data_IF_120859083674
#
_entry.id   IF_120859083674
#
_cell.length_a   1.000
_cell.length_b   1.000
_cell.length_c   1.000
_cell.angle_alpha   90.00
_cell.angle_beta   90.00
_cell.angle_gamma   90.00
#
_symmetry.space_group_name_H-M   'P 1'
#
loop_
_entity.id
_entity.type
_entity.pdbx_description
1 polymer ?
#
# COMPACT_ATOMS: atom_id res chain seq x y z
N UNK A 1 -1.85 19.91 -11.23
CA UNK A 1 -0.69 19.15 -11.71
C UNK A 1 0.03 20.07 -11.92
N UNK A 2 1.50 19.75 -11.63
CA UNK A 2 2.75 20.43 -12.09
C UNK A 2 2.93 20.25 -13.68
N UNK A 3 3.59 20.96 -14.75
CA UNK A 3 4.11 20.63 -16.19
C UNK A 3 4.84 19.56 -16.08
N UNK A 4 5.52 19.44 -15.02
CA UNK A 4 6.04 18.20 -14.71
C UNK A 4 5.46 16.86 -14.38
N UNK A 5 3.94 16.66 -13.86
CA UNK A 5 3.22 15.56 -13.69
C UNK A 5 3.18 15.49 -12.34
N UNK A 6 3.80 15.89 -11.61
CA UNK A 6 3.75 16.46 -9.73
C UNK A 6 2.32 16.61 -9.60
N UNK A 7 1.58 16.05 -8.86
CA UNK A 7 0.34 16.31 -8.34
C UNK A 7 0.24 16.59 -6.59
N UNK A 8 -0.44 17.58 -6.60
CA UNK A 8 -0.14 18.18 -4.56
C UNK A 8 -1.76 18.71 -4.83
N UNK A 9 -2.22 18.94 -3.74
CA UNK A 9 -2.87 19.46 -3.29
C UNK A 9 -2.69 20.85 -3.02
N UNK A 10 -4.14 22.20 -3.67
CA UNK A 10 -3.70 23.65 -3.85
C UNK A 10 -4.46 23.90 -2.40
N UNK A 11 -5.30 22.76 -1.82
CA UNK A 11 -6.14 23.72 -0.83
C UNK A 11 -5.35 23.83 0.80
N UNK A 12 -4.46 22.60 1.08
CA UNK A 12 -3.37 22.53 2.21
C UNK A 12 -2.14 22.95 2.11
N UNK A 13 -1.83 23.18 0.77
CA UNK A 13 -0.31 23.35 0.12
C UNK A 13 0.54 22.11 0.66
N UNK A 14 0.01 20.60 0.73
CA UNK A 14 0.61 19.61 0.97
C UNK A 14 1.18 19.02 -0.53
N UNK A 15 2.69 18.87 -0.49
CA UNK A 15 3.55 18.06 -1.53
C UNK A 15 3.00 16.90 -1.89
N UNK A 16 1.73 16.35 -1.47
CA UNK A 16 0.95 15.35 -2.02
C UNK A 16 -0.47 15.28 -2.27
N UNK A 17 -1.02 14.74 -3.48
CA UNK A 17 -2.54 14.26 -3.63
C UNK A 17 -2.33 13.77 -2.46
N UNK A 18 -3.66 13.85 -1.78
CA UNK A 18 -3.84 13.03 -0.90
C UNK A 18 -5.39 12.67 -0.83
N UNK A 19 -6.40 12.08 -2.15
CA UNK A 19 -7.50 11.67 -2.24
C UNK A 19 -7.31 10.51 -1.78
N UNK A 20 -8.25 10.17 -0.73
CA UNK A 20 -9.02 10.59 -0.63
C UNK A 20 -9.42 11.19 0.44
N UNK A 21 -8.31 11.16 1.57
CA UNK A 21 -8.42 11.73 2.82
C UNK A 21 -8.77 13.23 2.22
N UNK A 22 -9.76 14.00 3.12
CA UNK A 22 -9.71 15.52 3.31
C UNK A 22 -8.49 16.29 3.87
N UNK A 23 -8.31 17.64 3.59
CA UNK A 23 -7.28 18.87 4.65
C UNK A 23 -7.22 18.21 5.60
N UNK A 24 -8.61 18.33 6.36
CA UNK A 24 -8.53 18.83 7.73
C UNK A 24 -8.84 17.24 8.48
N UNK A 25 -8.81 15.89 8.02
CA UNK A 25 -8.60 14.36 8.35
C UNK A 25 -7.24 14.31 8.64
N UNK A 26 -6.68 14.99 7.38
CA UNK A 26 -4.91 14.29 6.62
C UNK A 26 -4.52 15.63 8.17
N UNK A 27 -4.40 16.39 8.00
CA UNK A 27 -3.86 17.47 9.20
C UNK A 27 -3.97 16.72 10.41
N UNK A 28 -5.02 16.40 10.45
CA UNK A 28 -5.17 15.18 12.19
C UNK A 28 -4.74 14.47 12.05
N UNK A 29 -4.28 13.46 11.17
CA UNK A 29 -3.59 12.28 10.75
C UNK A 29 -2.17 12.45 11.17
N UNK A 30 -1.99 13.95 10.78
CA UNK A 30 -0.49 14.00 10.87
C UNK A 30 0.08 14.70 12.26
N UNK A 31 -0.64 15.36 12.47
CA UNK A 31 -0.43 15.67 13.77
C UNK A 31 -0.54 14.75 14.80
N UNK A 32 -1.39 13.85 14.34
CA UNK A 32 -1.50 12.46 15.56
C UNK A 32 0.23 11.61 15.25
N UNK A 33 0.54 11.27 14.12
CA UNK A 33 1.84 11.02 13.43
C UNK A 33 2.91 11.21 14.26
N UNK A 34 2.81 12.84 14.25
CA UNK A 34 4.08 13.37 15.26
C UNK A 34 3.98 13.09 16.28
N UNK A 35 2.83 13.38 16.80
CA UNK A 35 2.78 13.53 18.59
C UNK A 35 3.13 12.05 19.01
N UNK A 36 2.64 10.85 18.74
CA UNK A 36 2.55 9.45 19.05
C UNK A 36 4.11 8.94 19.03
N UNK A 37 4.70 8.51 19.95
CA UNK A 37 6.14 8.13 20.12
C UNK A 37 7.25 7.93 19.24
N UNK A 38 7.98 8.28 18.35
CA UNK A 38 8.71 7.61 17.10
C UNK A 38 9.70 6.41 17.82
N UNK A 39 9.79 6.36 18.53
CA UNK A 39 10.42 4.80 19.39
C UNK A 39 9.13 3.59 18.99
N UNK A 40 7.84 3.87 18.85
CA UNK A 40 7.15 2.33 18.55
C UNK A 40 6.87 3.08 16.96
N UNK A 41 6.92 3.49 16.15
CA UNK A 41 6.67 4.02 14.84
C UNK A 41 8.53 3.59 14.76
N UNK A 42 9.26 3.54 14.90
CA UNK A 42 10.83 2.96 14.46
C UNK A 42 10.67 1.84 14.53
N UNK A 43 10.22 0.79 15.44
CA UNK A 43 10.57 -0.35 15.66
C UNK A 43 9.54 -1.17 14.50
N UNK A 44 8.19 -0.69 14.37
CA UNK A 44 7.42 -1.23 13.54
C UNK A 44 7.74 -1.15 11.69
N UNK A 45 8.67 -0.51 11.63
CA UNK A 45 9.01 0.59 10.18
C UNK A 45 10.29 0.00 9.63
N UNK A 46 10.78 -0.95 10.13
CA UNK A 46 12.36 -0.79 9.58
C UNK A 46 12.69 -2.63 9.74
N UNK A 47 12.58 -3.49 10.91
CA UNK A 47 13.12 -4.77 11.30
C UNK A 47 11.71 -5.21 11.76
N UNK A 48 11.42 -6.50 11.42
CA UNK A 48 10.56 -7.52 12.28
C UNK A 48 10.98 -9.07 11.90
N UNK A 49 10.63 -9.95 12.65
CA UNK A 49 10.80 -11.26 12.89
C UNK A 49 10.09 -12.08 11.79
N UNK A 50 10.89 -12.86 11.39
CA UNK A 50 10.50 -14.11 10.66
C UNK A 50 9.33 -14.60 11.37
N UNK A 51 7.66 -15.30 10.96
CA UNK A 51 7.13 -15.77 11.73
C UNK A 51 7.40 -16.95 11.76
N UNK A 52 8.11 -17.50 11.24
CA UNK A 52 8.18 -19.22 11.66
C UNK A 52 9.18 -19.31 11.97
N UNK A 53 10.42 -18.83 11.67
CA UNK A 53 12.10 -18.98 12.56
C UNK A 53 12.41 -18.40 13.05
N UNK A 54 11.81 -16.71 13.94
CA UNK A 54 12.20 -15.88 14.34
C UNK A 54 13.45 -14.88 14.14
N UNK A 55 14.14 -15.76 12.93
CA UNK A 55 15.15 -14.59 12.50
C UNK A 55 14.63 -13.00 12.28
N UNK A 56 15.59 -12.14 12.39
CA UNK A 56 15.56 -10.52 11.79
C UNK A 56 15.45 -10.45 10.30
N UNK A 57 14.38 -9.54 9.61
CA UNK A 57 14.34 -9.69 8.26
C UNK A 57 13.86 -7.76 8.55
N UNK A 58 14.96 -7.04 7.69
CA UNK A 58 14.69 -5.84 6.64
C UNK A 58 14.03 -6.29 5.23
N UNK A 59 12.92 -4.42 5.07
CA UNK A 59 12.69 -4.64 3.95
C UNK A 59 13.12 -4.33 3.35
N UNK A 60 13.36 -5.39 1.68
CA UNK A 60 14.37 -4.88 0.70
C UNK A 60 13.74 -4.55 -0.51
N UNK A 61 12.59 -4.98 -0.91
CA UNK A 61 11.48 -5.25 -1.51
C UNK A 61 10.74 -4.25 -1.60
N UNK A 62 9.91 -3.71 -2.54
CA UNK A 62 7.93 -2.49 -2.34
C UNK A 62 7.07 -3.28 -2.60
N UNK A 63 7.41 -4.84 -3.06
CA UNK A 63 5.76 -5.66 -2.67
C UNK A 63 5.88 -6.10 -1.36
N UNK A 64 4.96 -6.58 -0.30
CA UNK A 64 5.00 -6.62 0.71
C UNK A 64 4.65 -8.57 0.73
N UNK A 65 4.61 -8.78 -0.15
CA UNK A 65 4.91 -10.68 -0.58
C UNK A 65 6.52 -10.88 0.24
N UNK A 66 6.50 -11.34 0.36
CA UNK A 66 8.35 -11.33 1.40
C UNK A 66 8.57 -13.24 1.85
N UNK A 67 9.39 -13.79 1.10
CA UNK A 67 10.25 -14.73 1.70
C UNK A 67 11.23 -14.98 2.13
N UNK A 68 11.14 -15.78 3.10
CA UNK A 68 12.32 -15.55 4.27
C UNK A 68 13.13 -16.28 4.07
N UNK A 69 14.73 -15.64 3.79
CA UNK A 69 15.98 -16.46 3.32
C UNK A 69 16.53 -17.62 4.12
N UNK A 70 16.21 -17.23 5.55
CA UNK A 70 16.61 -18.65 5.99
C UNK A 70 15.90 -19.73 5.95
N UNK A 71 14.44 -19.71 6.06
CA UNK A 71 13.59 -20.91 6.32
C UNK A 71 12.62 -21.09 5.32
N UNK A 72 12.94 -20.25 3.73
CA UNK A 72 12.17 -19.93 3.26
C UNK A 72 10.92 -20.28 3.27
N UNK A 73 10.48 -19.44 4.29
CA UNK A 73 8.54 -19.00 4.44
C UNK A 73 8.54 -17.83 3.74
N UNK A 74 7.30 -18.25 3.57
CA UNK A 74 6.62 -17.16 2.42
C UNK A 74 5.62 -16.36 3.18
N UNK A 75 5.78 -15.09 3.51
CA UNK A 75 4.66 -14.20 4.42
C UNK A 75 4.36 -12.75 3.66
N UNK A 76 3.37 -12.26 4.43
CA UNK A 76 2.74 -11.17 3.85
C UNK A 76 3.70 -10.08 5.30
N UNK A 77 4.55 -9.25 5.20
CA UNK A 77 4.85 -8.17 5.59
C UNK A 77 4.32 -7.46 6.71
N UNK A 78 2.74 -7.17 5.94
CA UNK A 78 2.24 -5.76 6.79
C UNK A 78 1.62 -7.40 7.99
N UNK A 79 0.96 -8.13 7.70
CA UNK A 79 -0.02 -8.79 8.91
C UNK A 79 1.05 -9.86 9.41
N UNK A 80 2.01 -10.54 8.86
CA UNK A 80 2.82 -11.68 9.28
C UNK A 80 2.34 -12.85 8.69
N UNK A 81 1.27 -13.14 8.33
CA UNK A 81 0.34 -14.23 8.02
C UNK A 81 0.64 -14.95 6.53
N UNK A 82 1.15 -16.39 6.54
CA UNK A 82 0.94 -16.68 5.27
C UNK A 82 0.39 -16.38 4.44
N UNK A 83 1.22 -16.19 3.13
CA UNK A 83 0.96 -16.02 1.69
C UNK A 83 0.48 -16.65 0.64
N UNK A 84 -0.22 -17.74 1.47
CA UNK A 84 -1.08 -18.74 0.70
C UNK A 84 -2.30 -18.40 1.02
N UNK A 85 -2.36 -17.91 2.07
CA UNK A 85 -3.48 -17.23 2.86
C UNK A 85 -4.04 -15.44 1.71
N UNK A 86 -3.19 -15.35 1.58
CA UNK A 86 -3.68 -13.86 0.37
C UNK A 86 -3.79 -13.86 -0.67
N UNK A 87 -4.23 -15.24 -1.50
CA UNK A 87 -4.54 -16.03 -3.02
C UNK A 87 -5.48 -16.03 -3.17
N UNK A 88 -5.94 -15.92 -4.43
CA UNK A 88 -7.13 -16.37 -5.12
C UNK A 88 -8.18 -18.03 -4.66
N UNK A 89 -6.69 -18.65 -4.67
CA UNK A 89 -7.22 -20.47 -4.70
C UNK A 89 -7.45 -20.57 -3.89
N UNK A 90 -7.02 -20.27 -2.63
CA UNK A 90 -7.16 -20.90 -0.97
C UNK A 90 -8.36 -20.31 -0.22
N UNK A 91 -9.48 -19.59 -0.90
CA UNK A 91 -10.81 -19.29 -0.60
C UNK A 91 -10.53 -18.01 0.75
N UNK A 92 -8.54 -17.62 1.00
CA UNK A 92 -8.72 -16.34 2.25
C UNK A 92 -8.02 -14.95 1.14
N UNK A 93 -9.46 -14.60 1.57
CA UNK A 93 -9.74 -13.10 1.05
C UNK A 93 -8.77 -12.37 1.93
N UNK A 94 -7.56 -11.45 0.77
CA UNK A 94 -6.43 -10.45 1.64
C UNK A 94 -7.43 -9.79 2.94
N UNK A 95 -7.97 -10.17 3.42
CA UNK A 95 -8.44 -9.13 4.84
C UNK A 95 -7.27 -8.50 5.76
N UNK A 96 -6.29 -8.48 5.59
CA UNK A 96 -5.51 -7.72 6.06
C UNK A 96 -5.71 -6.22 6.41
N UNK A 97 -6.53 -5.73 5.26
CA UNK A 97 -6.68 -4.04 5.23
C UNK A 97 -7.73 -3.64 6.51
N UNK A 98 -8.56 -4.43 6.95
CA UNK A 98 -9.88 -4.60 7.85
C UNK A 98 -9.39 -4.58 9.27
N UNK A 99 -9.38 -3.22 9.72
CA UNK A 99 -9.16 -3.75 11.57
C UNK A 99 -10.53 -4.18 12.05
N UNK A 100 -10.38 -5.07 12.99
CA UNK A 100 -11.24 -5.95 13.53
C UNK A 100 -11.28 -5.78 15.21
N UNK A 101 -11.73 -4.92 16.05
CA UNK A 101 -11.71 -4.76 16.96
C UNK A 101 -12.28 -6.32 17.79
N UNK A 102 -11.89 -6.77 19.21
CA UNK A 102 -12.18 -7.19 20.00
C UNK A 102 -13.26 -7.54 20.35
N UNK A 103 -14.68 -7.78 19.86
CA UNK A 103 -15.93 -7.74 20.07
C UNK A 103 -16.22 -6.79 20.88
N UNK A 104 -16.96 -5.81 20.02
CA UNK A 104 -17.69 -4.48 20.94
C UNK A 104 -19.14 -4.85 22.09
N UNK A 105 -18.89 -5.98 22.53
CA UNK A 105 -19.72 -6.40 23.40
C UNK A 105 -19.36 -5.39 24.66
N UNK A 106 -18.04 -5.67 25.06
CA UNK A 106 -17.66 -5.26 25.88
C UNK A 106 -17.14 -3.87 26.00
N UNK A 107 -17.08 -2.91 24.85
CA UNK A 107 -16.91 -1.15 24.45
C UNK A 107 -17.01 -0.52 25.52
N UNK A 108 -18.56 -0.63 25.94
CA UNK A 108 -19.36 0.04 26.92
C UNK A 108 -18.74 0.07 28.45
N UNK A 109 -17.87 -1.04 29.22
CA UNK A 109 -17.69 -1.64 29.91
C UNK A 109 -16.26 -1.79 30.33
N UNK A 110 -14.85 -0.72 29.04
CA UNK A 110 -13.45 -0.79 29.38
C UNK A 110 -13.16 -0.08 29.95
N UNK A 111 -12.14 -0.30 31.13
CA UNK A 111 -11.39 0.65 32.04
C UNK A 111 -10.59 1.63 31.03
N UNK A 112 -10.54 2.84 31.42
CA UNK A 112 -9.90 3.55 30.96
C UNK A 112 -8.73 3.30 30.05
N UNK A 113 -8.01 2.35 30.81
CA UNK A 113 -6.51 1.73 30.67
C UNK A 113 -6.72 1.04 29.56
N UNK A 114 -8.06 0.13 29.18
CA UNK A 114 -8.12 -0.77 28.40
C UNK A 114 -8.51 0.15 26.86
N UNK A 115 -9.25 1.00 27.21
CA UNK A 115 -9.66 1.88 26.11
C UNK A 115 -8.56 2.38 25.58
N UNK A 116 -8.01 3.12 25.92
CA UNK A 116 -6.49 3.55 25.87
C UNK A 116 -5.23 2.68 24.88
N UNK A 117 -5.24 1.39 25.22
CA UNK A 117 -5.15 0.62 24.85
C UNK A 117 -5.70 -0.11 23.28
N UNK A 118 -6.86 0.22 23.38
CA UNK A 118 -7.50 -0.49 21.96
C UNK A 118 -7.30 0.64 21.05
N UNK A 119 -7.66 2.11 21.49
CA UNK A 119 -7.27 3.33 20.62
C UNK A 119 -5.82 3.38 20.05
N UNK A 120 -4.97 3.30 20.72
CA UNK A 120 -3.56 2.64 20.24
C UNK A 120 -3.27 1.55 19.10
N UNK A 121 -4.19 0.28 19.45
CA UNK A 121 -3.77 -0.58 18.58
C UNK A 121 -4.49 -0.61 17.25
N UNK A 122 -5.64 0.65 17.50
CA UNK A 122 -6.52 1.10 16.41
C UNK A 122 -5.21 2.02 15.48
N UNK A 123 -4.73 2.88 15.85
CA UNK A 123 -3.59 3.67 15.47
C UNK A 123 -2.90 3.34 15.03
N UNK A 124 -2.06 2.09 15.38
CA UNK A 124 -0.85 1.38 15.05
C UNK A 124 -1.12 0.23 13.80
N UNK A 125 -2.44 0.12 14.23
CA UNK A 125 -3.31 -1.15 12.67
C UNK A 125 -2.71 -0.34 11.53
N UNK A 126 -3.33 1.39 11.48
CA UNK A 126 -3.38 2.09 10.08
C UNK A 126 -2.09 3.38 9.68
N UNK A 127 -1.69 3.34 10.96
CA UNK A 127 0.17 3.80 10.65
C UNK A 127 1.08 2.93 10.09
N UNK A 128 0.97 1.80 10.58
CA UNK A 128 2.12 0.74 9.77
C UNK A 128 1.56 0.16 8.11
N UNK A 129 0.49 0.55 8.00
CA UNK A 129 -0.27 0.35 6.60
C UNK A 129 0.11 1.73 5.60
N UNK A 130 -0.70 3.07 6.65
CA UNK A 130 0.54 4.16 5.80
C UNK A 130 1.38 4.33 5.74
N UNK A 131 2.17 4.18 6.18
CA UNK A 131 3.59 3.91 6.28
C UNK A 131 4.01 2.73 5.09
N UNK A 132 3.89 1.77 5.16
CA UNK A 132 4.00 0.76 4.47
C UNK A 132 4.05 1.17 3.17
N UNK A 133 3.08 1.76 2.66
CA UNK A 133 2.13 2.09 1.34
C UNK A 133 3.81 3.23 0.50
N UNK A 134 3.88 4.43 1.85
CA UNK A 134 4.86 5.25 1.86
C UNK A 134 6.22 4.63 1.52
N UNK A 135 6.33 4.23 2.15
CA UNK A 135 7.75 3.01 1.86
C UNK A 135 7.86 2.30 0.38
N UNK A 136 6.95 1.41 0.14
CA UNK A 136 7.02 0.96 -0.89
C UNK A 136 6.75 1.91 -2.18
N UNK A 137 6.00 2.75 -2.23
CA UNK A 137 6.09 3.55 -3.16
C UNK A 137 7.51 4.59 -3.45
N UNK A 138 8.37 4.77 -2.28
CA UNK A 138 9.71 5.24 -2.46
C UNK A 138 10.77 4.37 -3.19
N UNK A 139 10.38 2.85 -3.06
CA UNK A 139 10.81 1.36 -3.25
C UNK A 139 10.66 1.92 -5.19
N UNK A 140 8.89 1.69 -5.34
CA UNK A 140 8.92 1.90 -6.96
C UNK A 140 9.49 2.99 -7.42
N UNK A 141 9.81 4.18 -6.96
CA UNK A 141 10.12 5.25 -7.66
C UNK A 141 11.77 5.19 -7.82
N UNK A 142 12.47 4.57 -6.72
CA UNK A 142 13.75 4.47 -7.13
C UNK A 142 14.06 2.87 -8.43
N UNK A 143 13.13 2.18 -8.53
CA UNK A 143 13.03 1.27 -9.27
C UNK A 143 12.89 1.77 -10.94
N UNK A 144 11.92 2.59 -10.74
CA UNK A 144 11.67 3.78 -12.51
C UNK A 144 12.85 4.36 -12.44
N UNK A 145 14.10 5.08 -11.52
CA UNK A 145 14.63 5.54 -11.71
C UNK A 145 15.88 5.07 -12.59
N UNK A 146 15.84 3.72 -12.04
CA UNK A 146 17.02 2.49 -12.92
C UNK A 146 16.29 2.28 -14.18
N UNK A 147 15.07 2.18 -14.17
CA UNK A 147 14.43 1.68 -15.42
C UNK A 147 14.83 2.40 -17.13
N UNK A 148 14.25 4.12 -16.23
CA UNK A 148 14.54 5.13 -16.97
C UNK A 148 15.64 5.25 -17.43
N UNK A 149 16.90 5.01 -16.45
CA UNK A 149 18.14 5.32 -16.91
C UNK A 149 18.92 4.20 -18.09
N UNK A 150 17.88 2.95 -17.97
CA UNK A 150 18.05 1.95 -18.88
C UNK A 150 17.36 2.00 -20.57
N UNK A 151 16.32 2.78 -20.04
CA UNK A 151 15.67 3.03 -21.16
C UNK A 151 16.41 4.31 -22.43
N UNK A 152 16.71 5.34 -21.60
CA UNK A 152 17.59 6.22 -22.06
C UNK A 152 19.16 5.27 -22.89
N UNK A 153 19.77 4.57 -22.17
CA UNK A 153 21.44 4.06 -22.52
C UNK A 153 20.97 2.96 -23.78
N UNK A 154 19.26 2.84 -23.93
CA UNK A 154 18.89 2.06 -24.71
C UNK A 154 18.47 2.59 -26.33
N UNK A 155 18.19 3.93 -25.86
CA UNK A 155 17.53 4.84 -27.32
C UNK A 155 18.92 4.93 -27.35
N UNK A 156 20.43 5.44 -27.01
CA UNK A 156 21.30 6.05 -27.54
C UNK A 156 22.69 4.84 -28.32
N UNK A 157 22.24 3.10 -28.08
CA UNK A 157 23.21 2.27 -28.59
C UNK A 157 22.31 1.99 -29.64
N UNK A 158 21.51 2.02 -30.51
CA UNK A 158 20.71 1.02 -31.40
C UNK A 158 20.78 -0.26 -31.20
N UNK A 159 21.01 -0.79 -29.51
CA UNK A 159 20.98 -2.30 -29.75
C UNK A 159 19.98 -2.46 -28.46
N UNK A 160 18.39 -3.05 -29.31
CA UNK A 160 17.45 -3.07 -28.19
C UNK A 160 15.96 -2.53 -29.06
N UNK A 161 14.41 -3.16 -28.64
CA UNK A 161 13.58 -2.38 -28.44
C UNK A 161 13.19 -1.27 -27.56
N UNK A 162 13.40 0.27 -28.10
CA UNK A 162 12.58 0.73 -27.18
C UNK A 162 11.29 0.59 -26.20
N UNK A 163 10.24 -0.41 -26.83
CA UNK A 163 9.52 -0.66 -26.20
C UNK A 163 9.23 -1.91 -25.64
N UNK A 164 10.39 -3.08 -25.22
CA UNK A 164 10.66 -3.49 -24.68
C UNK A 164 10.81 -2.99 -22.90
N UNK A 165 10.90 -1.64 -23.10
CA UNK A 165 11.17 -1.08 -21.02
C UNK A 165 9.97 -0.27 -20.85
N UNK A 166 9.28 0.41 -21.98
CA UNK A 166 8.23 1.30 -21.92
C UNK A 166 6.86 0.99 -21.06
N UNK A 167 7.04 -0.78 -21.19
CA UNK A 167 5.74 -0.91 -20.15
C UNK A 167 5.96 -1.06 -18.71
N UNK A 168 7.37 -1.15 -18.37
CA UNK A 168 8.20 -1.29 -16.91
C UNK A 168 8.16 -0.15 -16.63
N UNK A 169 8.50 0.94 -16.96
CA UNK A 169 8.23 2.77 -16.72
C UNK A 169 6.85 2.86 -16.37
N UNK A 170 5.40 2.34 -17.31
CA UNK A 170 4.71 2.45 -16.96
C UNK A 170 3.96 1.29 -16.08
N UNK A 171 4.01 0.40 -15.96
CA UNK A 171 3.90 -0.06 -14.19
C UNK A 171 4.37 0.44 -12.97
N UNK A 172 5.68 0.82 -13.19
CA UNK A 172 6.46 1.71 -12.47
C UNK A 172 5.62 2.95 -11.77
N UNK A 173 5.52 3.75 -12.80
CA UNK A 173 4.17 5.08 -12.62
C UNK A 173 2.77 4.63 -12.21
N UNK A 174 2.26 3.47 -12.47
CA UNK A 174 0.75 3.35 -11.67
C UNK A 174 1.38 2.40 -10.46
N UNK A 175 1.78 1.76 -10.11
CA UNK A 175 2.34 1.53 -9.08
C UNK A 175 2.59 2.74 -8.02
N UNK A 176 3.42 3.71 -8.31
CA UNK A 176 3.61 4.83 -7.46
C UNK A 176 2.40 5.85 -7.20
N UNK A 177 1.19 5.75 -8.24
CA UNK A 177 0.10 6.18 -7.97
C UNK A 177 -0.82 5.29 -7.13
N UNK A 178 -1.16 4.16 -7.65
CA UNK A 178 -1.57 3.24 -6.29
C UNK A 178 -0.83 3.28 -5.00
N UNK A 179 0.03 3.20 -4.92
CA UNK A 179 0.74 3.84 -3.45
C UNK A 179 0.08 4.20 -2.64
N UNK A 180 0.16 5.51 -3.43
CA UNK A 180 -0.03 7.40 -2.83
C UNK A 180 -1.73 7.08 -2.58
N UNK A 181 -2.52 6.51 -3.38
CA UNK A 181 -3.74 6.60 -3.04
C UNK A 181 -4.31 5.28 -1.50
N UNK A 182 -3.16 4.34 -1.97
CA UNK A 182 -3.22 3.57 -0.61
C UNK A 182 -3.11 4.02 0.08
N UNK A 183 -1.90 4.33 0.45
CA UNK A 183 -1.69 5.32 1.88
C UNK A 183 -2.20 6.05 2.07
N UNK A 184 -3.25 7.16 1.65
CA UNK A 184 -4.19 8.32 1.95
C UNK A 184 -5.55 7.31 1.99
N UNK A 185 -5.86 6.08 1.68
CA UNK A 185 -7.20 5.26 2.08
C UNK A 185 -7.01 5.01 3.62
N UNK A 186 -5.77 4.65 3.48
CA UNK A 186 -5.98 4.39 5.70
C UNK A 186 -5.71 5.39 6.38
N UNK A 187 -5.68 6.56 6.00
CA UNK A 187 -5.65 8.29 7.14
C UNK A 187 -7.24 8.42 6.27
N UNK A 188 -7.68 7.67 5.56
CA UNK A 188 -9.04 8.21 5.47
C UNK A 188 -10.05 7.26 6.35
N UNK A 189 -10.06 5.96 6.17
CA UNK A 189 -10.60 4.96 6.61
C UNK A 189 -10.06 4.85 8.04
N UNK A 190 -9.34 5.41 9.20
CA UNK A 190 -9.17 5.44 10.09
C UNK A 190 -10.30 6.46 10.61
N UNK A 191 -10.83 7.61 10.15
CA UNK A 191 -11.72 8.58 10.39
C UNK A 191 -13.18 8.22 9.85
N UNK A 192 -13.45 7.02 9.37
CA UNK A 192 -14.07 5.94 8.53
C UNK A 192 -15.20 5.78 9.65
N UNK A 193 -16.42 6.05 9.89
CA UNK A 193 -17.60 5.23 10.96
C UNK A 193 -17.81 3.98 10.79
N UNK A 194 -18.31 2.90 10.97
CA UNK A 194 -18.48 1.78 11.57
C UNK A 194 -19.78 1.33 10.45
N UNK A 195 -19.87 1.03 9.36
CA UNK A 195 -21.53 0.97 8.91
C UNK A 195 -21.25 0.06 7.54
N UNK A 196 -22.18 0.09 6.31
CA UNK A 196 -22.15 -0.47 5.08
C UNK A 196 -21.28 0.26 4.42
N UNK A 197 -21.09 1.48 4.39
CA UNK A 197 -20.30 2.52 3.71
C UNK A 197 -18.65 1.79 3.76
N UNK A 198 -18.36 1.69 4.92
CA UNK A 198 -17.12 1.11 5.70
C UNK A 198 -16.81 -0.17 4.74
N UNK A 199 -17.76 -1.23 4.94
CA UNK A 199 -17.87 -2.43 4.12
C UNK A 199 -17.32 -2.66 3.27
N UNK A 200 -18.46 -1.46 1.89
CA UNK A 200 -17.79 -1.30 0.47
C UNK A 200 -16.68 -0.69 0.58
N UNK A 201 -16.17 0.18 0.97
CA UNK A 201 -14.76 0.63 0.97
C UNK A 201 -13.57 -0.01 1.31
N UNK A 202 -13.83 -1.02 2.41
CA UNK A 202 -13.19 -2.16 2.38
C UNK A 202 -12.81 -3.13 1.42
N UNK A 203 -13.95 -2.80 0.78
CA UNK A 203 -13.76 -4.09 0.15
C UNK A 203 -13.01 -3.47 -1.15
N UNK A 204 -13.52 -2.08 -1.63
CA UNK A 204 -12.67 -1.29 -3.34
C UNK A 204 -11.32 -1.34 -2.48
N UNK A 205 -10.79 -1.08 -1.31
CA UNK A 205 -9.50 -0.89 -1.11
C UNK A 205 -8.76 -2.39 -1.12
N UNK A 206 -9.13 -3.15 -1.13
CA UNK A 206 -8.66 -4.69 -0.31
C UNK A 206 -8.54 -5.11 -1.88
N UNK A 207 -9.40 -5.08 -2.95
CA UNK A 207 -9.23 -4.90 -4.63
C UNK A 207 -8.07 -3.98 -4.98
N UNK A 208 -7.93 -3.18 -4.95
CA UNK A 208 -6.31 -2.15 -4.99
C UNK A 208 -5.49 -2.58 -4.78
N UNK A 209 -5.48 -2.77 -3.03
CA UNK A 209 -4.35 -3.38 -2.74
C UNK A 209 -3.63 -4.72 -3.14
N UNK A 210 -4.45 -5.49 -3.16
CA UNK A 210 -4.46 -7.13 -4.38
C UNK A 210 -3.25 -6.90 -5.58
N UNK A 211 -4.74 -6.19 -6.28
CA UNK A 211 -3.86 -5.93 -8.13
C UNK A 211 -2.38 -4.76 -8.00
N UNK A 212 -2.67 -4.29 -6.57
CA UNK A 212 -1.31 -3.51 -6.76
C UNK A 212 0.06 -4.09 -6.21
N UNK A 213 -0.08 -4.62 -5.12
CA UNK A 213 0.77 -5.97 -5.00
C UNK A 213 1.43 -7.00 -6.07
N UNK A 214 0.19 -8.02 -6.64
CA UNK A 214 0.64 -8.38 -7.89
C UNK A 214 1.36 -7.47 -9.03
N UNK A 215 1.00 -6.71 -9.43
CA UNK A 215 1.69 -5.39 -10.47
C UNK A 215 2.83 -5.32 -9.96
N UNK A 216 2.94 -4.96 -8.28
CA UNK A 216 4.61 -4.67 -7.71
C UNK A 216 5.33 -6.00 -7.89
N UNK A 217 5.04 -7.28 -7.52
CA UNK A 217 6.03 -8.64 -7.52
C UNK A 217 6.44 -8.88 -9.06
N UNK A 218 5.13 -8.63 -10.19
CA UNK A 218 5.85 -9.30 -11.62
C UNK A 218 6.69 -8.03 -11.86
N UNK A 219 6.44 -6.66 -11.49
CA UNK A 219 7.53 -5.81 -11.71
C UNK A 219 8.77 -5.74 -11.11
N UNK A 220 9.23 -6.28 -10.00
CA UNK A 220 10.62 -7.13 -9.55
C UNK A 220 11.59 -8.24 -9.77
N UNK A 221 10.60 -8.51 -10.24
CA UNK A 221 11.17 -10.03 -11.31
C UNK A 221 11.99 -9.68 -12.57
N UNK A 222 12.97 -10.52 -12.41
CA UNK A 222 14.48 -10.47 -13.03
C UNK A 222 13.85 -10.48 -14.83
N UNK A 223 14.29 -9.52 -15.31
CA UNK A 223 13.75 -9.23 -17.35
C UNK A 223 13.93 -10.06 -18.02
N UNK A 224 14.71 -11.13 -18.08
CA UNK A 224 14.39 -12.33 -18.70
C UNK A 224 13.31 -13.13 -18.70
N UNK A 225 12.60 -12.95 -16.96
CA UNK A 225 11.74 -14.10 -16.86
C UNK A 225 10.08 -13.29 -16.68
N UNK A 226 10.08 -11.72 -16.83
CA UNK A 226 8.77 -10.88 -16.79
C UNK A 226 8.06 -11.26 -18.04
N UNK A 227 6.91 -11.69 -17.35
CA UNK A 227 5.51 -11.73 -18.61
C UNK A 227 5.06 -10.62 -18.83
N UNK A 228 5.73 -10.06 -19.71
CA UNK A 228 4.93 -8.53 -20.15
C UNK A 228 3.90 -8.63 -20.44
N UNK A 229 2.84 -9.35 -20.88
CA UNK A 229 1.25 -9.33 -20.68
C UNK A 229 0.66 -9.29 -19.70
N UNK A 230 1.55 -10.01 -18.91
CA UNK A 230 0.92 -10.20 -17.36
C UNK A 230 1.09 -8.75 -16.71
N UNK A 231 2.23 -8.38 -16.63
CA UNK A 231 2.64 -6.55 -16.00
C UNK A 231 1.67 -5.56 -16.97
N UNK A 232 1.47 -5.68 -17.91
CA UNK A 232 0.56 -4.75 -19.35
C UNK A 232 -1.31 -5.04 -18.53
N UNK A 233 -1.73 -5.94 -18.57
CA UNK A 233 -2.83 -6.09 -17.85
C UNK A 233 -3.15 -5.80 -16.60
N UNK A 234 -1.88 -6.41 -15.56
CA UNK A 234 -2.05 -5.83 -14.37
C UNK A 234 -1.69 -4.78 -13.60
N UNK A 235 -1.39 -3.69 -14.91
CA UNK A 235 -1.06 -2.23 -14.96
C UNK A 235 -2.55 -1.62 -15.57
N UNK A 236 -3.34 -2.08 -16.31
CA UNK A 236 -4.75 -1.34 -16.75
C UNK A 236 -5.19 -1.79 -15.70
N UNK A 237 -5.73 -3.12 -15.20
CA UNK A 237 -6.43 -3.33 -14.28
C UNK A 237 -6.54 -2.66 -12.86
N UNK A 238 -5.27 -2.84 -12.51
CA UNK A 238 -4.85 -1.74 -11.53
C UNK A 238 -5.10 -0.42 -11.50
N UNK A 239 -5.26 -0.10 -12.32
CA UNK A 239 -5.96 1.57 -12.61
C UNK A 239 -7.26 1.42 -12.68
N UNK A 240 -7.96 0.89 -12.98
CA UNK A 240 -9.67 0.50 -13.07
C UNK A 240 -9.77 0.51 -11.60
N UNK A 241 -9.44 -0.57 -10.91
CA UNK A 241 -9.61 -0.25 -9.45
C UNK A 241 -9.27 1.11 -8.93
N UNK A 242 -8.44 1.30 -8.74
CA UNK A 242 -7.73 2.88 -8.10
C UNK A 242 -9.09 3.88 -8.67
N UNK A 243 -9.45 3.93 -9.84
CA UNK A 243 -10.52 4.96 -10.34
C UNK A 243 -11.76 4.42 -9.69
N UNK A 244 -12.22 3.11 -9.82
CA UNK A 244 -13.18 2.48 -8.99
C UNK A 244 -13.66 3.07 -7.34
N UNK A 245 -12.61 2.67 -6.88
CA UNK A 245 -12.41 3.37 -5.27
C UNK A 245 -12.28 4.79 -5.25
N UNK A 246 -11.78 6.02 -5.79
CA UNK A 246 -11.83 6.74 -5.90
C UNK A 246 -13.32 7.43 -6.30
N UNK A 247 -13.80 6.89 -7.16
CA UNK A 247 -15.19 7.24 -7.60
C UNK A 247 -16.45 6.65 -6.46
N UNK A 248 -16.16 5.27 -5.90
CA UNK A 248 -17.22 4.83 -5.02
C UNK A 248 -17.10 5.87 -3.52
N UNK A 249 -15.91 6.60 -3.36
CA UNK A 249 -15.49 6.99 -2.40
C UNK A 249 -16.64 8.85 -2.65
N UNK A 250 -15.64 9.36 -3.76
CA UNK A 250 -16.57 10.46 -4.13
C UNK A 250 -18.35 10.49 -4.30
N UNK A 251 -18.64 9.62 -4.92
CA UNK A 251 -20.12 9.51 -4.91
C UNK A 251 -21.23 8.73 -3.77
N UNK A 252 -20.07 8.88 -2.16
CA UNK A 252 -20.77 8.70 -1.03
C UNK A 252 -20.90 7.01 -0.89
N UNK A 253 -19.94 6.32 -1.51
CA UNK A 253 -20.44 4.62 -1.24
C UNK A 253 -21.14 3.92 -1.11
N UNK A 254 -22.64 4.35 -1.14
CA UNK A 254 -23.94 3.95 -1.29
C UNK A 254 -24.49 4.52 -1.99
N UNK A 255 -25.47 4.29 -3.26
CA UNK A 255 -26.94 4.39 -3.51
C UNK A 255 -28.31 3.82 -2.56
#
# INVERSE_FOLDING_TARGET
>A
TCSCGHKFCFQCYNDEAHEPVSCENLEKWLSKCRNDSETAHWIIANTKRCPKCNVRIEKNHGCNHMTCQSCKYDFCWVCMDEWKEHGTQTGGFYKCNRYRAKKAADAKSLKPAEKAKADLGRYLFYFQRYHNHDQSRKFAKRQNESVVKRMTTLRSGNKGSWMDVEFLQNASLQIMECRQILKYTYAFGFYLSDGPEKELFEFLQQDLEKNTEILHELSEMDVEKIDRSAVMNYTSITKKFAEALLTGISTGLTH
#
